data_IF_842563202266
#
_entry.id   IF_842563202266
#
_cell.length_a   1.000
_cell.length_b   1.000
_cell.length_c   1.000
_cell.angle_alpha   90.00
_cell.angle_beta   90.00
_cell.angle_gamma   90.00
#
_symmetry.space_group_name_H-M   'P 1'
#
loop_
_entity.id
_entity.type
_entity.pdbx_description
1 polymer ?
#
# COMPACT_ATOMS: atom_id res chain seq x y z
N UNK A 1 -8.16 -11.13 -15.65
CA UNK A 1 -6.45 -10.72 -14.86
C UNK A 1 -7.60 -8.97 -14.17
N UNK A 2 -7.13 -9.49 -12.80
CA UNK A 2 -7.22 -8.29 -11.48
C UNK A 2 -6.60 -7.92 -10.69
N UNK A 3 -5.28 -8.18 -11.02
CA UNK A 3 -3.69 -7.63 -10.25
C UNK A 3 -3.29 -6.82 -11.03
N UNK A 4 -2.08 -6.62 -10.33
CA UNK A 4 -1.26 -5.13 -11.52
C UNK A 4 -0.42 -6.38 -12.05
N UNK A 5 -0.31 -5.95 -12.97
CA UNK A 5 1.17 -7.12 -13.78
C UNK A 5 2.08 -6.00 -13.77
N UNK A 6 2.18 -4.92 -13.90
CA UNK A 6 3.37 -4.14 -13.79
C UNK A 6 4.53 -4.52 -12.43
N UNK A 7 3.64 -4.47 -11.27
CA UNK A 7 4.05 -4.80 -10.39
C UNK A 7 5.02 -6.32 -10.15
N UNK A 8 4.96 -7.37 -11.01
CA UNK A 8 5.69 -8.71 -11.47
C UNK A 8 6.83 -8.63 -11.77
N UNK A 9 6.47 -7.74 -13.37
CA UNK A 9 7.70 -7.38 -14.45
C UNK A 9 8.78 -6.37 -14.44
N UNK A 10 8.23 -5.45 -13.56
CA UNK A 10 8.95 -4.02 -13.13
C UNK A 10 9.64 -4.15 -11.41
N UNK A 11 8.86 -4.76 -9.98
CA UNK A 11 9.35 -4.60 -8.77
C UNK A 11 9.86 -6.32 -8.94
N UNK A 12 9.16 -7.27 -9.32
CA UNK A 12 9.58 -8.45 -8.44
C UNK A 12 10.61 -8.93 -9.54
N UNK A 13 9.98 -9.57 -10.64
CA UNK A 13 11.06 -10.14 -11.38
C UNK A 13 12.62 -9.74 -11.54
N UNK A 14 12.97 -8.03 -11.36
CA UNK A 14 14.40 -7.71 -11.70
C UNK A 14 15.09 -7.60 -10.26
N UNK A 15 13.91 -7.55 -9.19
CA UNK A 15 14.71 -6.84 -7.78
C UNK A 15 14.79 -8.12 -6.86
N UNK A 16 14.22 -9.88 -7.21
CA UNK A 16 14.07 -10.66 -6.34
C UNK A 16 15.06 -11.21 -5.64
N UNK A 17 16.13 -11.26 -6.65
CA UNK A 17 17.85 -11.40 -6.07
C UNK A 17 17.63 -10.54 -5.05
N UNK A 18 18.34 -9.19 -5.31
CA UNK A 18 18.18 -8.06 -4.17
C UNK A 18 17.35 -8.26 -2.93
N UNK A 19 16.27 -8.06 -3.17
CA UNK A 19 14.79 -8.65 -2.61
C UNK A 19 15.59 -9.75 -1.22
N UNK A 20 15.93 -10.36 -1.35
CA UNK A 20 16.39 -11.61 -0.91
C UNK A 20 17.80 -11.76 -0.38
N UNK A 21 18.69 -11.20 -1.11
CA UNK A 21 20.12 -11.03 -0.20
C UNK A 21 20.13 -9.56 0.67
N UNK A 22 19.35 -8.88 0.55
CA UNK A 22 19.50 -7.79 1.37
C UNK A 22 18.36 -7.75 2.90
N UNK A 23 17.37 -9.50 2.57
CA UNK A 23 16.85 -9.20 3.28
C UNK A 23 15.47 -8.23 3.30
N UNK A 24 15.27 -7.64 1.95
CA UNK A 24 13.78 -6.66 2.32
C UNK A 24 12.88 -7.27 2.13
N UNK A 25 11.89 -6.74 3.29
CA UNK A 25 10.05 -7.31 3.25
C UNK A 25 9.45 -6.12 2.24
N UNK A 26 8.63 -6.85 1.56
CA UNK A 26 7.71 -5.93 0.45
C UNK A 26 6.32 -6.39 0.90
N UNK A 27 5.84 -5.22 0.68
CA UNK A 27 4.25 -5.26 1.44
C UNK A 27 3.49 -4.36 0.09
N UNK A 28 2.34 -5.10 -0.76
CA UNK A 28 1.14 -4.36 -1.83
C UNK A 28 0.60 -4.33 -1.50
N UNK A 29 -0.31 -4.15 -2.11
CA UNK A 29 -1.80 -4.41 -2.48
C UNK A 29 -2.32 -4.62 -4.36
N UNK A 30 -0.94 -5.00 -4.71
CA UNK A 30 -0.70 -4.98 -6.45
C UNK A 30 -1.68 -5.91 -6.72
N UNK A 31 -2.38 -7.14 -5.76
CA UNK A 31 -3.13 -8.29 -5.48
C UNK A 31 -4.88 -7.74 -5.86
N UNK A 32 -5.25 -6.41 -6.06
CA UNK A 32 -6.46 -5.85 -6.59
C UNK A 32 -7.48 -6.98 -6.09
N UNK A 33 -8.23 -7.35 -7.21
CA UNK A 33 -9.72 -8.12 -7.37
C UNK A 33 -9.02 -9.39 -7.25
N UNK A 34 -7.42 -9.86 -7.22
CA UNK A 34 -7.45 -11.20 -7.43
C UNK A 34 -6.24 -11.41 -6.80
N UNK A 35 -6.07 -10.97 -5.85
CA UNK A 35 -4.72 -11.94 -4.96
C UNK A 35 -4.11 -12.92 -4.78
N UNK A 36 -5.10 -13.92 -5.35
CA UNK A 36 -4.41 -15.53 -5.66
C UNK A 36 -3.86 -15.89 -6.72
N UNK A 37 -4.10 -14.76 -7.94
CA UNK A 37 -3.45 -14.54 -9.32
C UNK A 37 -1.95 -14.18 -9.25
N UNK A 38 -2.06 -13.10 -8.33
CA UNK A 38 -0.90 -12.66 -8.19
C UNK A 38 0.24 -12.85 -7.24
N UNK A 39 -0.38 -13.92 -6.38
CA UNK A 39 0.62 -14.60 -5.18
C UNK A 39 0.96 -16.54 -6.48
N UNK A 40 0.40 -16.62 -7.24
CA UNK A 40 0.29 -17.74 -8.11
C UNK A 40 1.59 -17.12 -9.46
N UNK A 41 1.80 -15.80 -9.52
CA UNK A 41 2.81 -15.29 -10.50
C UNK A 41 3.70 -15.50 -9.86
N UNK A 42 3.91 -14.68 -8.43
CA UNK A 42 5.16 -14.16 -7.71
C UNK A 42 5.84 -15.83 -7.32
N UNK A 43 5.27 -17.00 -7.31
CA UNK A 43 5.78 -18.15 -6.76
C UNK A 43 6.31 -18.79 -8.24
N UNK A 44 5.91 -18.52 -9.47
CA UNK A 44 6.42 -19.02 -10.76
C UNK A 44 7.81 -17.88 -10.76
N UNK A 45 7.41 -16.79 -10.83
CA UNK A 45 9.04 -15.96 -11.00
C UNK A 45 9.56 -16.58 -9.60
N UNK A 46 9.83 -17.00 -8.12
CA UNK A 46 10.26 -17.34 -7.24
C UNK A 46 11.19 -19.11 -7.84
N UNK A 47 10.43 -19.58 -8.42
CA UNK A 47 10.76 -21.14 -8.95
C UNK A 47 11.46 -20.95 -10.11
N UNK A 48 11.42 -20.01 -11.02
CA UNK A 48 12.23 -19.61 -12.47
C UNK A 48 13.53 -19.19 -12.18
N UNK A 49 13.53 -18.22 -10.60
CA UNK A 49 14.48 -17.51 -10.46
C UNK A 49 15.41 -18.85 -9.23
N UNK A 50 15.10 -19.29 -9.03
CA UNK A 50 15.71 -20.36 -8.10
C UNK A 50 15.87 -19.68 -6.80
N UNK A 51 14.84 -18.84 -6.69
CA UNK A 51 14.69 -17.73 -4.93
C UNK A 51 13.61 -18.44 -4.03
N UNK A 52 14.37 -18.81 -2.97
CA UNK A 52 13.31 -19.48 -2.12
C UNK A 52 13.00 -17.63 -0.97
N UNK A 53 11.27 -17.30 -0.91
CA UNK A 53 11.00 -16.42 -0.41
C UNK A 53 9.58 -17.03 0.37
N UNK A 54 9.13 -16.19 1.29
CA UNK A 54 7.93 -16.61 1.81
C UNK A 54 7.01 -15.81 1.68
N UNK A 55 5.92 -15.96 0.78
CA UNK A 55 4.85 -15.04 0.95
C UNK A 55 3.33 -15.81 1.49
N UNK A 56 2.84 -13.95 1.80
CA UNK A 56 1.58 -13.97 2.38
C UNK A 56 0.98 -13.81 1.69
N UNK A 57 -0.71 -14.03 2.14
CA UNK A 57 -1.54 -13.65 1.12
C UNK A 57 -2.72 -13.30 2.10
N UNK A 58 -3.20 -11.91 2.14
CA UNK A 58 -4.39 -11.23 2.96
C UNK A 58 -5.30 -10.84 2.36
N UNK A 59 -6.58 -11.60 2.63
CA UNK A 59 -7.74 -11.57 2.13
C UNK A 59 -9.06 -11.31 2.91
N UNK A 60 -10.27 -11.03 2.93
CA UNK A 60 -11.13 -10.70 3.59
C UNK A 60 -12.16 -9.70 2.74
N UNK A 61 -11.20 -8.70 1.77
CA UNK A 61 -11.62 -7.35 1.44
C UNK A 61 -12.56 -8.58 0.50
N UNK A 62 -12.65 -9.19 -0.17
CA UNK A 62 -13.76 -9.19 -1.41
C UNK A 62 -15.33 -9.95 -0.64
N UNK A 63 -16.34 -8.87 -1.01
CA UNK A 63 -17.53 -8.67 -0.45
C UNK A 63 -18.74 -9.48 -1.35
N UNK A 64 -18.24 -9.83 -2.29
CA UNK A 64 -19.13 -10.28 -3.21
C UNK A 64 -20.03 -11.54 -2.92
N UNK A 65 -20.20 -12.10 -2.21
CA UNK A 65 -20.65 -13.24 -1.40
C UNK A 65 -22.11 -12.83 -0.50
N UNK A 66 -21.84 -11.09 -0.01
CA UNK A 66 -22.38 -10.96 0.84
C UNK A 66 -23.36 -9.71 0.06
N UNK A 67 -23.06 -9.34 -1.09
CA UNK A 67 -23.91 -8.27 -1.47
C UNK A 67 -25.35 -8.09 -1.67
N UNK A 68 -26.17 -9.63 -1.68
CA UNK A 68 -27.39 -10.09 -1.54
C UNK A 68 -27.83 -9.61 -0.17
N UNK A 69 -26.96 -9.87 0.89
CA UNK A 69 -27.44 -9.08 2.21
C UNK A 69 -27.14 -8.20 2.75
N UNK A 70 -26.17 -7.53 1.81
CA UNK A 70 -25.80 -5.78 2.44
C UNK A 70 -26.86 -5.00 1.34
N UNK A 71 -27.35 -5.76 0.37
CA UNK A 71 -28.38 -5.09 -0.68
C UNK A 71 -29.97 -4.74 0.24
N UNK A 72 -30.17 -6.34 0.96
CA UNK A 72 -31.47 -6.56 1.61
C UNK A 72 -31.61 -5.25 3.15
N UNK A 73 -30.44 -5.54 3.30
CA UNK A 73 -30.16 -4.70 4.58
C UNK A 73 -30.84 -3.02 4.75
N UNK A 74 -30.88 -2.42 3.43
CA UNK A 74 -31.49 -1.26 3.47
C UNK A 74 -30.79 -0.29 3.08
N UNK A 75 -29.26 -0.20 4.04
CA UNK A 75 -28.18 0.41 4.28
C UNK A 75 -27.33 0.99 3.43
N UNK A 76 -27.35 0.39 1.89
CA UNK A 76 -26.39 0.22 1.27
C UNK A 76 -26.26 0.97 0.29
N UNK A 77 -26.29 2.59 0.24
CA UNK A 77 -26.78 3.58 -0.60
C UNK A 77 -25.25 4.40 -1.02
N UNK A 78 -25.35 4.50 -2.22
CA UNK A 78 -24.42 5.83 -2.76
C UNK A 78 -24.34 6.83 -1.77
N UNK A 79 -23.17 7.42 -1.13
CA UNK A 79 -22.79 8.68 -0.25
C UNK A 79 -23.33 9.82 -0.92
N UNK A 80 -22.87 10.19 -1.82
CA UNK A 80 -23.63 11.32 -2.95
C UNK A 80 -24.79 11.26 -3.68
N UNK A 81 -25.20 10.33 -3.76
CA UNK A 81 -26.29 10.25 -4.84
C UNK A 81 -28.19 9.69 -3.70
N UNK A 82 -27.20 9.06 -2.81
CA UNK A 82 -28.56 8.40 -2.17
C UNK A 82 -28.92 7.46 -2.95
N UNK A 83 -28.70 6.90 -3.96
CA UNK A 83 -29.09 5.87 -4.64
C UNK A 83 -28.73 4.65 -4.10
N UNK A 84 -29.90 3.11 -4.37
CA UNK A 84 -29.47 1.73 -3.49
C UNK A 84 -28.15 1.30 -4.81
N UNK A 85 -27.75 0.38 -4.22
CA UNK A 85 -26.74 -0.47 -5.21
C UNK A 85 -27.78 -1.00 -6.84
N UNK A 86 -26.62 -0.97 -7.24
CA UNK A 86 -27.73 -1.41 -9.05
C UNK A 86 -27.58 -2.89 -8.69
N UNK A 87 -28.33 -3.03 -10.12
CA UNK A 87 -29.21 -4.77 -10.12
C UNK A 87 -27.64 -5.37 -10.43
N UNK A 88 -26.80 -4.85 -10.67
CA UNK A 88 -25.35 -5.99 -11.13
C UNK A 88 -24.28 -4.95 -10.53
N UNK A 89 -24.05 -5.84 -9.41
CA UNK A 89 -22.32 -5.32 -8.75
C UNK A 89 -21.43 -6.24 -9.80
N UNK A 90 -20.27 -5.80 -10.24
CA UNK A 90 -19.17 -6.07 -10.94
C UNK A 90 -18.34 -6.38 -9.92
N UNK A 91 -18.03 -5.81 -8.64
CA UNK A 91 -17.66 -5.85 -7.39
C UNK A 91 -17.78 -5.24 -6.20
N UNK A 92 -17.25 -6.01 -5.25
CA UNK A 92 -17.91 -5.02 -3.89
C UNK A 92 -16.66 -5.62 -2.91
N UNK A 93 -15.85 -4.38 -2.18
CA UNK A 93 -14.48 -4.49 -1.64
C UNK A 93 -14.53 -3.80 -0.44
N UNK A 94 -14.58 -4.50 0.97
CA UNK A 94 -14.12 -3.66 2.21
C UNK A 94 -12.02 -3.38 2.28
N UNK A 95 -12.45 -2.22 2.60
CA UNK A 95 -10.56 -1.88 2.16
C UNK A 95 -10.24 -2.90 4.03
N UNK A 96 -8.83 -3.26 3.73
CA UNK A 96 -8.11 -4.18 5.33
C UNK A 96 -7.28 -3.09 5.57
N UNK A 97 -7.13 -3.03 6.87
CA UNK A 97 -6.46 -2.15 7.65
C UNK A 97 -5.51 -2.64 7.63
N UNK A 98 -4.30 -2.19 8.87
CA UNK A 98 -2.49 -2.64 9.08
C UNK A 98 -2.52 -3.71 9.45
N UNK A 99 -3.47 -4.32 10.70
CA UNK A 99 -3.17 -5.32 11.27
C UNK A 99 -2.83 -6.58 10.72
N UNK A 100 -3.75 -6.96 10.06
CA UNK A 100 -3.50 -8.01 8.99
C UNK A 100 -2.77 -8.32 8.81
N UNK A 101 -2.12 -7.50 7.78
CA UNK A 101 -0.15 -7.13 7.28
C UNK A 101 0.82 -7.50 8.33
N UNK A 102 0.73 -6.77 9.53
CA UNK A 102 1.52 -6.92 10.41
C UNK A 102 1.79 -8.35 11.01
N UNK A 103 0.58 -8.93 10.88
CA UNK A 103 0.04 -10.55 11.13
C UNK A 103 0.77 -11.08 10.35
N UNK A 104 0.59 -11.07 9.33
CA UNK A 104 1.69 -11.61 8.01
C UNK A 104 2.94 -11.33 8.31
N UNK A 105 3.58 -10.27 8.57
CA UNK A 105 5.16 -9.98 8.91
C UNK A 105 5.25 -10.84 9.78
N UNK A 106 4.81 -10.75 11.18
CA UNK A 106 5.25 -11.22 12.19
C UNK A 106 5.12 -12.80 12.01
N UNK A 107 4.63 -13.48 11.33
CA UNK A 107 4.66 -14.81 11.02
C UNK A 107 5.56 -15.10 10.10
N UNK A 108 6.90 -14.22 9.39
CA UNK A 108 7.70 -14.16 8.90
C UNK A 108 7.89 -14.04 7.14
N UNK A 109 6.41 -13.53 7.00
CA UNK A 109 6.52 -13.09 5.41
C UNK A 109 7.85 -12.41 4.97
N UNK A 110 7.98 -12.49 3.73
CA UNK A 110 8.83 -11.83 3.27
C UNK A 110 8.49 -10.78 1.95
N UNK A 111 7.37 -11.32 1.30
CA UNK A 111 6.03 -10.54 0.84
C UNK A 111 4.95 -10.82 0.81
N UNK A 112 3.84 -9.51 1.74
CA UNK A 112 3.01 -9.45 1.95
C UNK A 112 2.01 -8.73 0.70
N UNK A 113 0.95 -10.00 0.27
CA UNK A 113 -0.07 -9.48 -1.22
C UNK A 113 -1.23 -9.22 -0.20
N UNK A 114 -1.82 -8.12 -0.56
CA UNK A 114 -3.09 -7.58 -0.20
C UNK A 114 -4.51 -7.78 -1.46
N UNK A 115 -5.39 -8.01 -1.50
CA UNK A 115 -6.46 -7.62 -2.04
C UNK A 115 -6.51 -5.80 -1.87
N UNK A 116 -8.13 -5.59 -1.90
CA UNK A 116 -7.89 -3.96 -1.73
C UNK A 116 -7.83 -3.67 -0.10
N UNK A 117 -6.65 -2.54 -0.10
CA UNK A 117 -6.60 -2.07 1.07
C UNK A 117 -6.70 -0.85 1.70
N UNK A 118 -6.36 -0.39 1.94
CA UNK A 118 -6.41 1.24 2.46
C UNK A 118 -4.76 1.36 2.33
N UNK A 119 -4.69 2.53 1.69
CA UNK A 119 -3.22 2.52 0.85
C UNK A 119 -2.10 3.63 1.72
N UNK A 120 -2.84 3.66 3.25
CA UNK A 120 -1.47 4.05 4.73
C UNK A 120 -1.58 2.66 5.16
N UNK A 121 -2.18 1.53 5.10
CA UNK A 121 -2.24 0.55 5.85
C UNK A 121 -1.12 -0.52 5.32
N UNK A 122 -0.37 0.21 4.41
CA UNK A 122 0.41 -0.57 3.50
C UNK A 122 1.96 0.04 4.05
N UNK A 123 1.96 0.83 4.81
CA UNK A 123 3.25 1.27 5.48
C UNK A 123 3.34 0.96 6.60
N UNK A 124 1.78 1.50 7.41
CA UNK A 124 1.52 1.12 9.01
C UNK A 124 1.54 -0.29 9.50
N UNK A 125 1.25 -1.24 8.49
CA UNK A 125 1.45 -2.62 8.56
C UNK A 125 2.90 -3.21 9.05
N UNK A 126 3.82 -2.28 8.42
CA UNK A 126 5.32 -2.71 8.45
C UNK A 126 5.95 -2.21 9.66
N UNK A 127 5.23 -0.83 10.26
CA UNK A 127 5.37 -0.37 11.96
C UNK A 127 5.04 -0.94 12.52
N UNK A 128 3.65 -1.32 12.49
CA UNK A 128 3.20 -2.38 13.99
C UNK A 128 4.11 -3.07 13.95
N UNK A 129 4.33 -4.20 12.88
CA UNK A 129 5.33 -5.21 13.17
C UNK A 129 6.68 -4.66 13.78
N UNK A 130 7.16 -3.97 13.44
CA UNK A 130 8.72 -3.57 13.22
C UNK A 130 8.97 -2.75 14.95
N UNK A 131 7.87 -2.03 15.34
CA UNK A 131 7.49 -1.44 17.34
C UNK A 131 6.85 -1.78 17.71
N UNK A 132 5.88 -3.04 17.40
CA UNK A 132 5.17 -4.02 17.65
C UNK A 132 4.08 -3.10 18.95
N UNK A 133 3.51 -1.96 17.95
CA UNK A 133 2.21 -0.65 18.37
C UNK A 133 1.25 -1.61 18.77
N UNK A 134 0.12 -1.48 19.66
CA UNK A 134 -0.59 -2.20 20.29
C UNK A 134 -2.70 -1.53 19.26
N UNK A 135 -3.48 -1.59 19.37
CA UNK A 135 -4.43 -1.49 18.84
C UNK A 135 -5.03 -0.35 19.40
N UNK A 136 -4.70 -0.31 21.00
CA UNK A 136 -4.85 0.96 21.40
C UNK A 136 -3.99 2.38 21.43
N UNK A 137 -2.56 2.22 20.83
CA UNK A 137 -1.44 3.31 20.66
C UNK A 137 -1.83 4.30 19.57
N UNK A 138 -3.11 5.07 19.81
CA UNK A 138 -4.03 5.77 18.79
C UNK A 138 -3.25 6.84 18.52
N UNK A 139 -1.94 7.68 18.79
CA UNK A 139 -1.36 8.45 18.96
C UNK A 139 -0.02 7.79 17.72
N UNK A 140 0.46 6.83 17.98
CA UNK A 140 1.59 5.90 17.36
C UNK A 140 0.73 5.48 16.19
N UNK A 141 -0.43 4.56 16.16
CA UNK A 141 -1.14 4.46 14.86
C UNK A 141 -1.25 5.96 13.85
N UNK A 142 -1.94 6.79 14.38
CA UNK A 142 -2.12 7.73 13.87
C UNK A 142 -0.80 8.41 13.05
N UNK A 143 0.12 8.69 13.66
CA UNK A 143 1.39 9.07 13.27
C UNK A 143 1.98 8.01 12.21
N UNK A 144 1.80 6.40 12.46
CA UNK A 144 2.24 6.04 11.08
C UNK A 144 1.24 5.54 10.13
N UNK A 145 -0.02 6.41 10.30
CA UNK A 145 -1.07 6.48 9.15
C UNK A 145 -0.70 7.59 8.49
N UNK A 146 -0.60 8.37 8.84
CA UNK A 146 0.11 10.19 8.74
C UNK A 146 1.60 9.71 7.46
N UNK A 147 2.36 8.93 7.75
CA UNK A 147 3.50 8.41 7.30
C UNK A 147 3.40 8.07 6.06
N UNK A 148 2.76 6.99 6.35
CA UNK A 148 1.84 6.03 5.33
C UNK A 148 0.76 6.97 4.17
N UNK A 149 0.65 8.12 4.66
CA UNK A 149 -0.39 8.84 3.29
C UNK A 149 0.39 9.88 2.91
N UNK A 150 1.39 9.84 3.37
CA UNK A 150 2.48 10.85 2.64
C UNK A 150 3.62 10.34 1.35
N UNK A 151 3.31 9.35 1.72
CA UNK A 151 4.31 8.04 0.93
C UNK A 151 3.34 7.59 -0.24
N UNK A 152 1.95 7.86 -0.13
CA UNK A 152 1.21 6.71 -1.11
C UNK A 152 0.98 7.35 -2.39
N UNK A 153 0.30 6.77 -3.26
CA UNK A 153 -0.41 7.63 -4.52
C UNK A 153 0.63 8.10 -5.55
N UNK A 154 1.92 7.55 -4.95
CA UNK A 154 3.30 8.31 -6.03
C UNK A 154 4.37 9.80 -5.48
N UNK A 155 4.78 10.58 -6.41
CA UNK A 155 5.64 11.66 -6.13
C UNK A 155 4.93 12.43 -5.61
N UNK A 156 3.49 12.92 -4.63
CA UNK A 156 2.65 13.94 -4.42
C UNK A 156 3.99 14.58 -3.71
N UNK A 157 3.90 14.49 -2.47
CA UNK A 157 5.17 14.82 -1.43
C UNK A 157 6.54 15.00 -2.06
N UNK A 158 6.99 14.77 -3.11
CA UNK A 158 7.80 14.65 -3.23
C UNK A 158 8.29 16.05 -4.50
N UNK A 159 6.81 16.38 -5.02
CA UNK A 159 6.80 17.56 -5.33
C UNK A 159 6.11 17.30 -6.68
N UNK A 160 5.42 16.20 -7.35
CA UNK A 160 5.06 15.72 -8.85
C UNK A 160 3.60 15.98 -9.26
N UNK A 161 2.57 16.67 -7.53
CA UNK A 161 1.81 17.33 -7.58
C UNK A 161 1.44 18.36 -6.71
N UNK A 162 1.95 19.17 -7.00
CA UNK A 162 1.64 20.50 -6.00
C UNK A 162 1.59 21.94 -6.76
N UNK A 163 1.17 23.45 -5.66
CA UNK A 163 0.60 23.95 -6.75
C UNK A 163 1.99 25.11 -7.66
N UNK A 164 2.99 24.51 -7.04
CA UNK A 164 4.29 25.26 -7.31
C UNK A 164 5.23 24.31 -8.42
N UNK A 165 5.03 23.37 -9.10
CA UNK A 165 5.35 22.38 -9.58
C UNK A 165 6.09 23.03 -10.42
N UNK A 166 5.92 23.83 -11.55
CA UNK A 166 6.72 24.96 -12.10
C UNK A 166 8.28 25.17 -12.08
N UNK A 167 8.51 25.23 -10.58
CA UNK A 167 9.56 25.61 -9.78
C UNK A 167 10.38 24.55 -9.13
N UNK A 168 9.72 23.14 -9.24
CA UNK A 168 10.22 21.88 -8.94
C UNK A 168 11.69 21.58 -10.23
N UNK A 169 12.97 21.38 -9.62
CA UNK A 169 14.17 20.92 -10.39
C UNK A 169 13.85 19.70 -10.44
N UNK A 170 13.88 19.17 -12.12
CA UNK A 170 14.45 18.06 -12.39
C UNK A 170 12.63 16.90 -12.21
N UNK A 171 11.85 17.98 -12.62
CA UNK A 171 10.09 17.38 -12.35
C UNK A 171 9.97 16.23 -13.52
N UNK A 172 10.72 15.94 -14.49
CA UNK A 172 10.91 14.67 -15.60
C UNK A 172 11.13 13.44 -14.86
N UNK A 173 12.12 13.85 -13.43
CA UNK A 173 13.02 12.79 -13.04
C UNK A 173 12.51 12.56 -11.54
N UNK A 174 11.42 12.62 -10.97
CA UNK A 174 11.13 13.10 -10.05
C UNK A 174 11.49 11.93 -9.50
N UNK A 175 12.24 11.39 -8.10
CA UNK A 175 12.12 10.09 -6.68
C UNK A 175 10.97 10.04 -6.17
N UNK A 176 10.06 9.49 -6.16
CA UNK A 176 9.23 8.46 -5.33
C UNK A 176 9.49 8.54 -3.69
N UNK A 177 8.72 9.28 -2.95
CA UNK A 177 9.67 9.45 -1.40
C UNK A 177 9.72 8.11 -0.70
N UNK A 178 10.80 8.57 0.22
CA UNK A 178 10.99 7.58 1.07
C UNK A 178 10.79 7.94 2.65
N UNK A 179 10.09 7.04 3.82
CA UNK A 179 9.80 8.09 4.93
C UNK A 179 10.56 6.74 5.94
N UNK A 180 11.45 8.11 6.30
CA UNK A 180 12.24 7.50 8.09
C UNK A 180 11.46 6.88 9.73
N UNK A 181 11.04 5.99 9.57
CA UNK A 181 10.44 6.20 10.97
C UNK A 181 11.08 5.65 12.84
N UNK A 182 10.83 6.35 13.50
CA UNK A 182 11.09 5.52 14.66
C UNK A 182 9.80 5.27 15.69
N UNK A 183 10.28 4.47 16.41
CA UNK A 183 9.41 3.20 17.58
C UNK A 183 8.40 4.72 18.32
N UNK A 184 8.44 5.86 18.69
CA UNK A 184 7.77 6.79 18.82
C UNK A 184 6.93 7.58 18.13
N UNK A 185 6.86 6.99 16.94
CA UNK A 185 6.06 7.61 15.86
C UNK A 185 6.61 8.93 15.30
N UNK A 186 7.70 9.66 15.81
CA UNK A 186 8.46 10.27 14.22
C UNK A 186 8.94 9.98 13.42
N UNK A 187 8.83 10.54 12.24
CA UNK A 187 9.29 10.29 10.90
C UNK A 187 10.07 11.60 10.34
N UNK A 188 11.30 10.92 9.39
CA UNK A 188 11.61 12.08 8.35
C UNK A 188 10.76 11.31 6.86
N UNK A 189 10.55 12.18 6.01
CA UNK A 189 9.92 12.08 4.36
C UNK A 189 11.33 12.44 3.76
N UNK A 190 11.61 12.03 2.97
CA UNK A 190 12.91 12.20 1.87
C UNK A 190 12.75 11.59 0.84
N UNK A 191 13.87 11.55 -0.27
CA UNK A 191 13.49 10.86 -1.72
C UNK A 191 15.12 10.52 -2.00
N UNK A 192 15.23 9.90 -2.45
CA UNK A 192 16.59 8.91 -3.33
C UNK A 192 17.11 10.24 -3.42
N UNK A 193 18.63 10.25 -3.52
CA UNK A 193 20.10 10.51 -4.05
C UNK A 193 19.44 10.84 -5.78
N UNK A 194 20.28 12.53 -6.33
CA UNK A 194 20.40 11.96 -7.78
C UNK A 194 18.74 11.84 -8.56
N UNK A 195 17.85 12.30 -7.81
CA UNK A 195 16.56 12.65 -8.68
C UNK A 195 16.01 14.16 -8.86
N UNK A 196 14.80 14.51 -9.28
CA UNK A 196 14.11 15.58 -9.08
C UNK A 196 13.39 15.88 -8.36
N UNK A 197 12.72 16.31 -8.01
CA UNK A 197 11.92 16.91 -6.77
C UNK A 197 12.27 17.54 -5.63
N UNK A 198 11.39 17.75 -5.08
CA UNK A 198 11.38 18.72 -3.67
C UNK A 198 11.05 18.34 -2.12
N UNK A 199 11.36 17.82 -1.39
CA UNK A 199 10.64 17.73 -0.02
C UNK A 199 10.78 19.00 0.40
N UNK A 200 9.37 19.78 1.15
CA UNK A 200 9.35 21.03 1.96
C UNK A 200 8.37 20.83 2.71
N UNK A 201 7.69 21.73 3.63
CA UNK A 201 6.53 22.56 4.46
C UNK A 201 5.45 22.22 2.75
N UNK A 202 5.53 22.79 2.17
CA UNK A 202 4.67 22.84 0.78
C UNK A 202 4.52 21.70 0.43
N UNK A 203 5.11 20.92 -0.12
CA UNK A 203 4.63 19.57 -0.27
C UNK A 203 4.51 18.83 0.31
N UNK A 204 4.86 18.81 1.47
CA UNK A 204 3.98 17.77 2.55
C UNK A 204 2.66 18.34 3.25
N UNK A 205 2.56 20.04 3.17
CA UNK A 205 1.39 20.35 3.69
C UNK A 205 0.22 19.78 2.85
N UNK A 206 0.49 19.90 1.24
CA UNK A 206 -0.34 19.52 0.44
C UNK A 206 -0.91 18.17 0.36
N UNK A 207 -0.19 17.50 0.39
CA UNK A 207 -0.51 15.98 0.98
C UNK A 207 -1.35 15.83 1.91
N UNK A 208 -1.19 15.87 2.80
CA UNK A 208 -1.71 16.40 4.13
C UNK A 208 -2.81 16.42 3.87
N UNK A 209 -3.33 17.15 2.94
CA UNK A 209 -4.81 18.12 2.93
C UNK A 209 -5.55 17.13 2.09
N UNK A 210 -5.07 16.04 1.17
CA UNK A 210 -5.83 15.22 -0.12
C UNK A 210 -6.78 14.35 0.65
#
# INVERSE_FOLDING_TARGET
MGYTPDFISHCIKPLIHDIKKQSIRVVTNAGGINPEGCVNTIKNVMSSEGVELSVAMVTGDDMMKNVKEIKDSGYAVDIESGRTLPSSVLSMNAYIGSFPIADALDKGADIVITGRATDSALALGPLIHKFGWKRTDYDLLSSGSLAGHLIECGAQVTGGICTDWDTVQGWDNIGFPIVNCASDGSFLVTKPPCTGGVVNFGTVAEQVSE
#
